data_IF_204029979368
#
_entry.id   IF_204029979368
#
_cell.length_a   1.000
_cell.length_b   1.000
_cell.length_c   1.000
_cell.angle_alpha   90.00
_cell.angle_beta   90.00
_cell.angle_gamma   90.00
#
_symmetry.space_group_name_H-M   'P 1'
#
loop_
_entity.id
_entity.type
_entity.pdbx_description
1 polymer ?
#
# COMPACT_ATOMS: atom_id res chain seq x y z
N UNK A 1 -11.52 8.33 -11.86
CA UNK A 1 -10.26 7.49 -10.32
C UNK A 1 -9.61 8.43 -9.72
N UNK A 2 -9.20 8.37 -8.58
CA UNK A 2 -8.74 9.52 -7.56
C UNK A 2 -7.25 9.16 -7.73
N UNK A 3 -6.54 10.34 -7.40
CA UNK A 3 -5.40 10.74 -7.55
C UNK A 3 -4.47 11.71 -6.73
N UNK A 4 -3.63 11.46 -6.21
CA UNK A 4 -2.82 12.46 -5.17
C UNK A 4 -1.50 13.33 -5.67
N UNK A 5 -1.22 14.50 -5.15
CA UNK A 5 0.16 15.41 -5.82
C UNK A 5 0.33 15.61 -4.41
N UNK A 6 1.76 15.25 -4.14
CA UNK A 6 2.48 16.00 -3.21
C UNK A 6 3.53 17.16 -3.31
N UNK A 7 3.46 18.02 -2.72
CA UNK A 7 4.36 19.54 -3.33
C UNK A 7 5.44 20.00 -2.09
N UNK A 8 6.62 20.63 -2.58
CA UNK A 8 7.19 20.87 -1.13
C UNK A 8 7.24 22.33 -1.60
N UNK A 9 7.12 23.20 -0.76
CA UNK A 9 6.74 24.89 -0.58
C UNK A 9 9.00 25.38 -0.67
N UNK A 10 8.83 26.27 -2.08
CA UNK A 10 10.31 26.49 -2.17
C UNK A 10 10.57 27.52 -0.69
N UNK A 11 9.28 28.53 -0.06
CA UNK A 11 9.56 29.38 0.39
C UNK A 11 10.06 28.54 2.05
N UNK A 12 8.65 27.72 2.76
CA UNK A 12 9.02 27.21 3.61
C UNK A 12 9.20 25.71 3.63
N UNK A 13 9.65 25.29 2.93
CA UNK A 13 10.26 23.90 3.25
C UNK A 13 9.49 22.63 3.45
N UNK A 14 7.55 23.10 3.61
CA UNK A 14 6.79 22.35 4.15
C UNK A 14 6.20 21.90 3.08
N UNK A 15 5.78 20.82 3.22
CA UNK A 15 4.94 19.95 2.24
C UNK A 15 3.38 20.38 2.17
N UNK A 16 2.76 20.02 0.79
CA UNK A 16 1.18 19.92 0.92
C UNK A 16 0.90 18.43 -0.07
N UNK A 17 -0.73 18.27 0.41
CA UNK A 17 -0.68 16.99 -0.13
C UNK A 17 -2.43 17.38 -0.69
N UNK A 18 -2.45 17.26 -1.95
CA UNK A 18 -3.54 17.31 -2.71
C UNK A 18 -4.16 15.51 -3.58
N UNK A 19 -5.64 15.57 -2.64
CA UNK A 19 -5.75 14.48 -3.70
C UNK A 19 -7.34 15.21 -4.19
N UNK A 20 -7.38 14.11 -5.34
CA UNK A 20 -8.34 14.82 -6.47
C UNK A 20 -9.27 13.03 -7.03
N UNK A 21 -10.20 13.45 -7.14
CA UNK A 21 -11.37 12.61 -7.42
C UNK A 21 -11.84 12.97 -9.19
N UNK A 22 -12.00 12.18 -9.89
CA UNK A 22 -12.36 12.78 -11.41
C UNK A 22 -12.32 14.47 -11.53
N UNK A 23 -11.03 14.65 -11.69
CA UNK A 23 -10.58 16.14 -12.07
C UNK A 23 -10.94 17.01 -10.47
N UNK A 24 -11.71 16.55 -9.90
CA UNK A 24 -12.41 17.16 -8.69
C UNK A 24 -11.71 17.35 -7.63
N UNK A 25 -11.09 18.44 -6.84
CA UNK A 25 -10.43 18.48 -5.64
C UNK A 25 -11.18 17.83 -4.38
N UNK A 26 -10.75 16.92 -3.83
CA UNK A 26 -11.48 16.47 -3.00
C UNK A 26 -10.98 16.71 -1.72
N UNK A 27 -9.90 16.73 -1.48
CA UNK A 27 -8.71 17.30 -0.16
C UNK A 27 -7.44 18.13 -0.37
N UNK A 28 -7.20 18.64 0.47
CA UNK A 28 -6.21 19.99 0.18
C UNK A 28 -5.63 20.08 2.28
N UNK A 29 -4.06 19.54 2.18
CA UNK A 29 -3.42 20.21 3.40
C UNK A 29 -2.26 20.32 3.02
N UNK A 30 -1.84 21.57 3.58
CA UNK A 30 -0.42 22.38 3.55
C UNK A 30 -0.25 22.48 4.76
N UNK A 31 1.15 21.84 5.23
CA UNK A 31 2.10 22.62 5.98
C UNK A 31 2.58 21.63 6.96
N UNK A 32 2.99 20.04 6.23
CA UNK A 32 3.24 19.22 6.81
C UNK A 32 5.51 19.36 6.93
N UNK A 33 5.46 19.05 8.08
CA UNK A 33 7.23 19.23 8.10
C UNK A 33 7.82 18.22 7.06
N UNK A 34 7.55 17.46 6.16
CA UNK A 34 8.06 16.00 5.45
C UNK A 34 7.21 15.83 4.79
N UNK A 35 7.61 15.13 3.47
CA UNK A 35 6.96 13.93 2.53
C UNK A 35 5.84 13.26 3.84
N UNK A 36 7.13 12.53 3.90
CA UNK A 36 5.96 10.87 4.64
C UNK A 36 5.10 11.56 5.80
N UNK A 37 5.13 12.64 6.92
CA UNK A 37 3.66 13.05 6.97
C UNK A 37 2.67 13.23 6.23
N UNK A 38 2.98 13.56 5.04
CA UNK A 38 1.82 14.05 3.79
C UNK A 38 1.23 12.88 3.32
N UNK A 39 2.51 11.63 3.14
CA UNK A 39 2.06 10.70 2.70
C UNK A 39 0.72 9.54 3.21
N UNK A 40 1.27 10.32 5.09
CA UNK A 40 0.62 9.07 6.10
C UNK A 40 -1.10 9.48 6.05
N UNK A 41 -1.12 10.97 5.91
CA UNK A 41 -2.24 11.35 5.86
C UNK A 41 -3.85 11.14 3.91
N UNK A 42 -2.34 11.26 3.11
CA UNK A 42 -3.20 10.68 1.79
C UNK A 42 -3.63 9.34 2.16
N UNK A 43 -2.55 8.04 2.93
CA UNK A 43 -3.42 6.56 3.29
C UNK A 43 -4.47 6.80 3.96
N UNK A 44 -4.39 7.58 5.10
CA UNK A 44 -5.53 7.49 5.90
C UNK A 44 -6.80 7.76 4.63
N UNK A 45 -6.78 9.01 4.07
CA UNK A 45 -8.39 9.62 3.20
C UNK A 45 -8.24 8.32 2.60
N UNK A 46 -7.53 7.67 1.81
CA UNK A 46 -7.74 7.28 0.49
C UNK A 46 -8.80 5.54 1.43
N UNK A 47 -8.18 4.75 2.49
CA UNK A 47 -8.80 3.94 3.13
C UNK A 47 -10.17 4.49 3.85
N UNK A 48 -10.39 5.58 4.95
CA UNK A 48 -11.62 6.11 5.12
C UNK A 48 -12.87 6.58 3.70
N UNK A 49 -12.61 6.95 2.65
CA UNK A 49 -13.19 7.24 1.67
C UNK A 49 -13.53 5.72 0.75
N UNK A 50 -12.69 4.61 0.87
CA UNK A 50 -12.96 3.79 -0.23
C UNK A 50 -12.21 4.33 -1.74
N UNK A 51 -11.44 5.16 -1.80
CA UNK A 51 -11.55 5.31 -2.97
C UNK A 51 -11.27 4.88 -4.18
N UNK A 52 -11.93 4.38 -5.15
CA UNK A 52 -10.89 3.70 -5.96
C UNK A 52 -9.95 4.60 -6.15
N UNK A 53 -8.75 4.09 -6.29
CA UNK A 53 -7.02 4.82 -6.47
C UNK A 53 -6.71 4.05 -7.78
N UNK A 54 -5.40 4.38 -8.61
CA UNK A 54 -5.39 4.00 -9.55
C UNK A 54 -4.37 2.70 -9.02
N UNK A 55 -4.40 2.61 -7.95
CA UNK A 55 -3.58 1.31 -7.51
C UNK A 55 -4.46 -0.59 -6.98
N UNK A 56 -5.28 -0.83 -7.62
CA UNK A 56 -5.47 -2.08 -7.80
C UNK A 56 -5.03 -2.47 -9.27
N UNK A 57 -5.00 -3.79 -9.23
CA UNK A 57 -3.59 -4.33 -10.78
C UNK A 57 -5.40 -4.20 -11.43
N UNK A 58 -5.00 -3.69 -12.98
CA UNK A 58 -6.22 -3.76 -14.11
C UNK A 58 -6.55 -4.87 -14.12
N UNK A 59 -6.18 -5.80 -14.32
CA UNK A 59 -6.46 -7.58 -14.49
C UNK A 59 -5.66 -8.09 -13.37
N UNK A 60 -5.96 -9.42 -12.69
CA UNK A 60 -5.43 -10.03 -12.15
C UNK A 60 -6.37 -11.18 -13.67
N UNK A 61 -5.10 -11.71 -14.44
CA UNK A 61 -5.73 -12.53 -15.45
C UNK A 61 -5.56 -14.07 -14.65
N UNK A 62 -6.39 -14.13 -14.11
CA UNK A 62 -6.64 -15.39 -13.15
C UNK A 62 -7.79 -15.41 -12.69
N UNK A 63 -8.72 -15.67 -13.79
CA UNK A 63 -10.41 -16.03 -13.26
C UNK A 63 -9.61 -17.97 -12.97
N UNK A 64 -9.57 -18.27 -11.55
CA UNK A 64 -9.14 -19.47 -11.09
C UNK A 64 -8.14 -19.95 -10.81
N UNK A 65 -7.70 -18.96 -9.93
CA UNK A 65 -6.54 -19.56 -8.88
C UNK A 65 -7.31 -19.29 -7.26
N UNK A 66 -8.04 -20.70 -6.97
CA UNK A 66 -8.70 -20.60 -5.99
C UNK A 66 -7.80 -19.89 -4.85
N UNK A 67 -7.99 -18.76 -4.46
CA UNK A 67 -7.08 -18.07 -3.80
C UNK A 67 -8.41 -17.85 -2.35
N UNK A 68 -7.61 -18.95 -1.49
CA UNK A 68 -8.80 -19.19 -0.07
C UNK A 68 -7.68 -18.23 0.96
N UNK A 69 -8.86 -18.85 2.32
CA UNK A 69 -7.52 -18.46 3.31
C UNK A 69 -6.66 -19.22 3.63
N UNK A 70 -6.78 -20.64 2.99
CA UNK A 70 -5.23 -21.53 3.08
C UNK A 70 -4.34 -20.91 2.68
N UNK A 71 -4.21 -20.21 1.12
CA UNK A 71 -3.50 -19.14 0.75
C UNK A 71 -2.50 -18.19 1.69
N UNK A 72 -1.09 -18.63 1.25
CA UNK A 72 -0.01 -17.44 2.00
C UNK A 72 -0.53 -16.41 1.36
N UNK A 73 0.00 -15.41 2.13
CA UNK A 73 0.36 -13.78 2.29
C UNK A 73 0.71 -13.68 1.65
N UNK A 74 2.13 -13.98 1.39
CA UNK A 74 3.36 -13.44 0.60
C UNK A 74 3.03 -14.13 -0.64
N UNK A 75 2.26 -15.10 -1.32
CA UNK A 75 2.24 -15.48 -2.53
C UNK A 75 1.14 -14.44 -3.17
N UNK A 76 -0.04 -14.32 -2.31
CA UNK A 76 -1.43 -13.11 -3.11
C UNK A 76 -1.02 -11.83 -3.04
N UNK A 77 0.17 -11.74 -1.85
CA UNK A 77 0.53 -10.27 -2.14
C UNK A 77 1.80 -9.90 -3.10
N UNK A 78 2.45 -10.70 -3.89
CA UNK A 78 3.33 -10.93 -4.71
C UNK A 78 2.24 -10.74 -6.29
N UNK A 79 1.43 -11.72 -6.06
CA UNK A 79 0.63 -11.63 -7.47
C UNK A 79 -0.11 -10.42 -7.69
N UNK A 80 -0.90 -10.44 -6.26
CA UNK A 80 -1.28 -8.64 -6.57
C UNK A 80 -0.71 -7.46 -7.05
N UNK A 81 1.04 -7.68 -6.48
CA UNK A 81 2.01 -6.68 -6.45
C UNK A 81 2.09 -6.86 -8.21
N UNK A 82 2.70 -8.02 -8.78
CA UNK A 82 3.43 -8.00 -9.92
C UNK A 82 2.68 -7.59 -11.04
N UNK A 83 0.68 -7.58 -11.23
CA UNK A 83 0.21 -7.46 -11.75
C UNK A 83 -0.16 -5.79 -11.97
N UNK A 84 -0.47 -5.10 -10.44
CA UNK A 84 -0.07 -3.76 -9.80
C UNK A 84 1.04 -2.91 -10.67
N UNK A 85 2.41 -3.80 -10.88
CA UNK A 85 3.23 -2.78 -11.30
C UNK A 85 3.88 -3.01 -12.87
N UNK A 86 3.28 -3.43 -13.67
CA UNK A 86 3.30 -3.66 -14.77
C UNK A 86 2.83 -2.89 -16.10
N UNK A 87 2.23 -1.65 -15.81
CA UNK A 87 2.34 -0.24 -16.37
C UNK A 87 3.00 0.72 -15.50
N UNK A 88 3.70 0.47 -14.57
CA UNK A 88 4.11 1.21 -13.48
C UNK A 88 5.57 1.97 -13.70
N UNK A 89 6.05 3.04 -13.51
CA UNK A 89 7.34 3.86 -13.55
C UNK A 89 8.31 2.90 -12.94
N UNK A 90 9.85 2.61 -12.98
CA UNK A 90 10.40 1.74 -12.96
C UNK A 90 11.31 2.35 -11.00
N UNK A 91 10.61 3.20 -10.70
CA UNK A 91 10.96 3.94 -9.09
C UNK A 91 10.00 3.28 -8.45
N UNK A 92 8.65 3.19 -9.17
CA UNK A 92 7.26 2.25 -8.19
C UNK A 92 7.57 0.68 -8.22
N UNK A 93 7.99 0.47 -9.39
CA UNK A 93 8.58 -1.05 -9.72
C UNK A 93 9.27 -1.49 -8.31
N UNK A 94 10.84 -0.71 -8.37
CA UNK A 94 11.55 -0.76 -7.26
C UNK A 94 11.14 -1.00 -5.86
N UNK A 95 10.40 0.13 -5.70
CA UNK A 95 9.47 0.18 -4.02
C UNK A 95 8.73 -1.22 -4.28
N UNK A 96 8.12 -1.78 -4.87
CA UNK A 96 6.99 -2.79 -4.57
C UNK A 96 7.70 -4.20 -5.04
N UNK A 97 8.85 -4.20 -5.16
CA UNK A 97 9.69 -5.54 -5.30
C UNK A 97 10.71 -5.83 -3.88
N UNK A 98 10.77 -4.30 -3.45
CA UNK A 98 11.36 -4.09 -1.99
C UNK A 98 10.04 -4.78 -1.16
N UNK A 99 8.17 -4.55 -1.47
CA UNK A 99 7.49 -5.25 -0.39
C UNK A 99 7.57 -6.00 -0.50
N UNK A 100 7.64 -7.01 -2.28
CA UNK A 100 7.04 -8.28 -2.24
C UNK A 100 8.18 -9.22 -1.04
N UNK A 101 9.45 -8.75 -1.47
CA UNK A 101 10.59 -9.48 -0.86
C UNK A 101 10.40 -9.59 0.65
N UNK A 102 9.67 -7.88 1.25
CA UNK A 102 9.07 -8.08 2.58
C UNK A 102 8.15 -9.12 2.94
N UNK A 103 7.38 -9.39 2.45
CA UNK A 103 6.06 -10.13 2.51
C UNK A 103 6.50 -11.94 2.12
N UNK A 104 7.43 -11.82 1.85
CA UNK A 104 8.18 -12.84 1.51
C UNK A 104 8.83 -13.57 2.93
N UNK A 105 9.32 -12.66 3.21
CA UNK A 105 10.55 -13.13 4.33
C UNK A 105 9.46 -12.82 5.72
N UNK A 106 8.76 -12.06 5.91
CA UNK A 106 7.56 -11.53 7.84
C UNK A 106 6.49 -12.01 7.24
N UNK A 107 5.54 -12.59 6.31
CA UNK A 107 4.40 -12.45 5.96
C UNK A 107 4.07 -14.73 5.51
N UNK A 108 4.98 -14.76 5.30
CA UNK A 108 5.18 -16.55 4.92
C UNK A 108 3.76 -17.61 6.00
N UNK A 109 3.11 -16.80 6.01
CA UNK A 109 1.50 -17.56 6.44
C UNK A 109 0.19 -17.54 5.70
N UNK A 110 -0.35 -18.65 6.34
CA UNK A 110 -1.74 -18.99 5.53
C UNK A 110 -2.39 -17.63 6.46
N UNK A 111 -3.48 -16.73 5.79
CA UNK A 111 -4.16 -15.88 5.69
C UNK A 111 -5.50 -16.72 6.59
N UNK A 112 -5.67 -17.64 6.88
CA UNK A 112 -6.25 -17.90 8.44
C UNK A 112 -5.88 -17.35 9.50
N UNK A 113 -4.42 -17.82 9.42
CA UNK A 113 -3.70 -17.02 10.78
C UNK A 113 -3.53 -15.82 10.75
N UNK A 114 -4.04 -15.16 10.12
CA UNK A 114 -3.20 -13.80 10.43
C UNK A 114 -4.97 -12.86 11.34
N UNK A 115 -4.15 -13.07 12.25
CA UNK A 115 -4.96 -12.58 13.36
C UNK A 115 -4.41 -11.04 13.03
N UNK A 116 -5.18 -9.88 14.15
CA UNK A 116 -4.97 -8.50 14.59
C UNK A 116 -3.54 -8.51 14.89
N UNK A 117 -3.48 -9.11 16.06
CA UNK A 117 -2.32 -8.95 16.73
C UNK A 117 -1.24 -9.89 15.75
N UNK A 118 -1.27 -10.73 15.10
CA UNK A 118 -0.27 -11.50 15.05
C UNK A 118 -0.14 -10.56 13.63
N UNK A 119 -0.67 -9.89 12.68
CA UNK A 119 -0.37 -8.60 11.81
C UNK A 119 0.66 -7.83 12.17
N UNK A 120 0.12 -6.97 13.51
CA UNK A 120 0.98 -6.24 14.29
C UNK A 120 2.15 -6.80 14.97
N UNK A 121 2.25 -8.18 15.22
CA UNK A 121 3.65 -8.49 15.76
C UNK A 121 4.34 -8.28 14.70
N UNK A 122 4.03 -8.68 13.35
CA UNK A 122 5.30 -9.08 12.50
C UNK A 122 5.60 -7.53 11.48
N UNK A 123 4.88 -6.63 11.82
CA UNK A 123 4.64 -5.35 11.56
C UNK A 123 5.84 -4.88 12.18
N UNK A 124 6.36 -5.23 13.33
CA UNK A 124 7.32 -4.58 14.51
C UNK A 124 8.53 -5.24 14.23
N UNK A 125 8.26 -6.34 13.78
CA UNK A 125 9.75 -7.26 13.22
C UNK A 125 10.49 -6.58 12.26
N UNK A 126 9.38 -5.88 11.18
CA UNK A 126 9.78 -5.27 9.80
C UNK A 126 10.68 -4.19 10.22
N UNK A 127 9.80 -3.15 11.31
CA UNK A 127 10.69 -2.35 12.16
C UNK A 127 11.78 -2.40 12.95
N UNK A 128 12.03 -3.66 13.05
CA UNK A 128 13.16 -4.23 14.49
C UNK A 128 14.25 -4.42 13.64
N UNK A 129 13.67 -4.51 12.43
CA UNK A 129 15.01 -4.75 11.28
C UNK A 129 15.50 -3.64 10.39
N UNK A 130 14.93 -2.86 10.80
CA UNK A 130 15.63 -1.17 10.52
C UNK A 130 15.22 -0.88 9.34
N UNK A 131 13.94 -1.69 8.76
CA UNK A 131 13.10 -0.67 7.52
C UNK A 131 12.73 0.18 7.79
N UNK A 132 12.47 1.07 6.59
CA UNK A 132 11.96 2.72 7.15
C UNK A 132 10.45 3.07 7.12
N UNK A 133 10.00 3.37 8.07
CA UNK A 133 8.70 3.83 8.10
C UNK A 133 7.99 4.06 6.86
N UNK A 134 8.28 4.41 5.72
CA UNK A 134 7.64 4.40 4.86
C UNK A 134 7.05 3.68 3.98
N UNK A 135 8.25 2.70 3.83
CA UNK A 135 8.19 1.13 3.39
C UNK A 135 7.54 0.26 4.37
N UNK A 136 7.42 0.37 5.69
CA UNK A 136 6.53 -0.43 6.71
C UNK A 136 5.04 -0.04 6.29
N UNK A 137 4.88 1.09 6.02
CA UNK A 137 3.11 1.83 6.06
C UNK A 137 3.07 0.95 4.36
N UNK A 138 3.69 1.21 3.26
CA UNK A 138 3.45 0.42 2.44
C UNK A 138 3.58 -1.34 2.73
N UNK A 139 4.29 -1.40 3.12
CA UNK A 139 3.69 -2.96 3.24
C UNK A 139 2.90 -3.45 3.97
N UNK A 140 2.35 -2.67 5.07
CA UNK A 140 0.77 -2.74 5.77
C UNK A 140 -0.16 -2.46 4.59
N UNK A 141 -0.19 -1.69 3.90
CA UNK A 141 -1.18 -1.07 3.02
C UNK A 141 -1.30 -1.76 1.98
N UNK A 142 -0.18 -2.46 1.32
CA UNK A 142 -0.03 -3.51 0.48
C UNK A 142 -1.12 -5.16 0.78
N UNK A 143 -0.82 -5.36 1.79
CA UNK A 143 -1.25 -6.57 2.15
C UNK A 143 -2.48 -6.34 2.41
N UNK A 144 -3.22 -5.25 3.63
CA UNK A 144 -4.11 -4.99 3.57
C UNK A 144 -5.59 -5.02 2.14
N UNK A 145 -4.62 -4.27 1.34
CA UNK A 145 -5.75 -3.85 -0.10
C UNK A 145 -5.38 -5.57 -0.59
N UNK A 146 -4.62 -6.68 -0.46
CA UNK A 146 -4.59 -7.53 -1.28
C UNK A 146 -5.61 -8.43 -0.55
N UNK A 147 -5.74 -8.73 0.72
CA UNK A 147 -7.07 -9.28 1.34
C UNK A 147 -8.21 -9.04 0.98
N UNK A 148 -8.14 -7.37 0.92
CA UNK A 148 -9.83 -7.05 0.62
C UNK A 148 -9.83 -7.17 -1.21
N UNK A 149 -8.77 -7.07 -1.57
CA UNK A 149 -9.31 -7.58 -3.11
C UNK A 149 -10.14 -8.75 -3.32
N UNK A 150 -9.60 -9.58 -2.81
CA UNK A 150 -9.45 -11.10 -2.65
C UNK A 150 -10.85 -11.60 -1.77
N UNK A 151 -11.53 -10.65 -0.92
CA UNK A 151 -12.58 -10.87 -0.11
C UNK A 151 -12.27 -11.89 0.74
N UNK A 152 -11.33 -11.58 1.69
CA UNK A 152 -10.47 -12.15 2.52
C UNK A 152 -10.48 -11.93 3.92
N UNK A 153 -10.55 -10.72 4.27
CA UNK A 153 -10.65 -9.93 5.62
C UNK A 153 -11.06 -8.78 5.06
#
# INVERSE_FOLDING_TARGET
MASKTYRQSKRTGKWSLEIRQNNKKIFYQGGFENKEKAERIAFEIFEKLDLRDDLQPKNLGIKGADITNESLISDITSLWVSEYIKDKKRSTINNYKQIERLAKEYFNIPVKNLTKDEFEARIQEVKKAGITPAITIKLRSTINRTLKYFDLK
#
